data_IF_311860004564
#
_entry.id   IF_311860004564
#
_cell.length_a   1.000
_cell.length_b   1.000
_cell.length_c   1.000
_cell.angle_alpha   90.00
_cell.angle_beta   90.00
_cell.angle_gamma   90.00
#
_symmetry.space_group_name_H-M   'P 1'
#
loop_
_entity.id
_entity.type
_entity.pdbx_description
1 polymer ?
#
# COMPACT_ATOMS: atom_id res chain seq x y z
N UNK A 1 16.59 -7.68 20.61
CA UNK A 1 17.73 -7.27 20.45
C UNK A 1 17.06 -6.15 18.75
N UNK A 2 16.52 -5.03 19.00
CA UNK A 2 15.99 -4.77 17.30
C UNK A 2 17.22 -4.00 16.34
N UNK A 3 16.87 -4.84 15.29
CA UNK A 3 18.29 -4.77 14.53
C UNK A 3 17.62 -3.46 13.46
N UNK A 4 18.20 -2.06 14.16
CA UNK A 4 18.07 -0.94 13.39
C UNK A 4 18.53 -1.10 12.23
N UNK A 5 18.05 -0.67 11.01
CA UNK A 5 18.43 -0.23 10.02
C UNK A 5 19.45 0.36 9.30
N UNK A 6 19.90 0.28 8.32
CA UNK A 6 20.83 -0.42 7.13
C UNK A 6 22.38 1.18 7.65
N UNK A 7 22.95 1.03 8.35
CA UNK A 7 24.11 1.81 8.68
C UNK A 7 25.95 1.06 7.68
N UNK A 8 26.57 1.37 7.61
CA UNK A 8 27.45 1.44 6.86
C UNK A 8 28.58 1.44 8.06
N UNK A 9 29.02 0.31 8.37
CA UNK A 9 30.14 0.15 9.42
C UNK A 9 31.16 1.35 9.99
N UNK A 10 31.56 2.28 9.13
CA UNK A 10 32.13 3.36 9.01
C UNK A 10 31.56 4.77 9.50
N UNK A 11 30.48 4.41 10.19
CA UNK A 11 29.35 5.86 10.68
C UNK A 11 28.96 5.38 11.80
N UNK A 12 29.73 4.11 12.51
CA UNK A 12 29.00 4.01 13.66
C UNK A 12 29.13 4.76 15.22
N UNK A 13 30.14 5.83 14.93
CA UNK A 13 30.26 6.20 16.16
C UNK A 13 29.49 7.69 16.07
N UNK A 14 28.73 8.20 15.29
CA UNK A 14 27.78 9.21 14.98
C UNK A 14 26.60 8.60 15.76
N UNK A 15 26.17 7.90 15.67
CA UNK A 15 24.82 6.56 16.34
C UNK A 15 25.31 7.32 17.60
N UNK A 16 25.85 7.26 18.66
CA UNK A 16 25.97 7.28 19.94
C UNK A 16 25.53 9.00 20.35
N UNK A 17 26.07 10.05 19.41
CA UNK A 17 25.60 11.12 19.75
C UNK A 17 24.09 11.54 18.82
N UNK A 18 23.39 10.73 18.01
CA UNK A 18 22.26 10.66 17.52
C UNK A 18 21.36 9.95 18.31
N UNK A 19 21.59 8.95 19.29
CA UNK A 19 20.96 8.56 20.01
C UNK A 19 21.00 9.52 21.39
N UNK A 20 21.38 10.06 21.47
CA UNK A 20 21.65 10.39 22.59
C UNK A 20 20.69 12.13 22.88
N UNK A 21 20.94 12.43 21.23
CA UNK A 21 20.16 14.10 21.32
C UNK A 21 19.01 13.41 20.99
N UNK A 22 18.49 12.29 20.41
CA UNK A 22 16.59 11.34 20.23
C UNK A 22 16.53 11.31 21.30
N UNK A 23 17.06 10.42 22.22
CA UNK A 23 16.55 10.25 23.76
C UNK A 23 16.30 11.38 24.37
N UNK A 24 17.05 12.73 24.21
CA UNK A 24 16.81 14.13 24.92
C UNK A 24 15.50 14.75 24.46
N UNK A 25 15.53 14.36 23.26
CA UNK A 25 14.27 15.21 22.49
C UNK A 25 12.71 13.96 22.65
N UNK A 26 12.66 12.71 22.87
CA UNK A 26 12.10 11.93 23.02
C UNK A 26 11.47 12.25 25.36
N UNK A 27 12.60 12.38 25.79
CA UNK A 27 12.58 13.05 26.80
C UNK A 27 11.59 13.80 27.16
N UNK A 28 11.68 15.15 26.34
CA UNK A 28 10.74 16.23 25.98
C UNK A 28 9.28 16.09 25.89
N UNK A 29 8.74 14.64 25.61
CA UNK A 29 7.38 14.69 25.82
C UNK A 29 6.90 14.81 23.96
N UNK A 30 7.25 15.05 23.15
CA UNK A 30 7.12 14.94 22.01
C UNK A 30 7.61 14.24 20.58
N UNK A 31 7.51 12.61 20.90
CA UNK A 31 8.06 11.38 20.26
C UNK A 31 7.78 11.79 18.71
N UNK A 32 7.02 12.57 18.27
CA UNK A 32 6.67 12.75 16.96
C UNK A 32 7.59 13.51 16.61
N UNK A 33 8.13 14.78 17.23
CA UNK A 33 9.01 15.99 17.47
C UNK A 33 10.25 15.33 16.99
N UNK A 34 10.81 14.53 17.69
CA UNK A 34 12.04 13.83 18.08
C UNK A 34 12.60 13.05 16.78
N UNK A 35 11.11 12.06 16.43
CA UNK A 35 11.14 11.69 15.06
C UNK A 35 11.64 12.51 13.86
N UNK A 36 10.64 13.60 13.78
CA UNK A 36 10.90 14.51 13.01
C UNK A 36 12.58 15.06 12.69
N UNK A 37 13.15 15.35 13.83
CA UNK A 37 14.55 16.02 13.88
C UNK A 37 15.12 14.97 13.37
N UNK A 38 15.35 13.80 14.21
CA UNK A 38 16.27 12.93 13.58
C UNK A 38 16.04 12.50 12.05
N UNK A 39 14.74 12.17 11.20
CA UNK A 39 14.84 12.57 9.59
C UNK A 39 15.52 13.60 8.89
N UNK A 40 15.36 15.06 9.63
CA UNK A 40 15.55 15.82 9.20
C UNK A 40 17.24 16.02 8.88
N UNK A 41 17.87 15.37 9.13
CA UNK A 41 18.97 15.17 9.83
C UNK A 41 19.79 14.11 8.86
N UNK A 42 18.90 12.81 8.90
CA UNK A 42 19.59 11.75 7.64
C UNK A 42 18.97 11.82 6.33
N UNK A 43 17.78 12.52 5.99
CA UNK A 43 17.74 13.16 4.74
C UNK A 43 18.79 14.23 3.77
N UNK A 44 19.16 14.68 4.89
CA UNK A 44 20.34 16.42 4.27
C UNK A 44 21.29 15.59 4.05
N UNK A 45 21.92 14.15 4.56
CA UNK A 45 23.41 13.99 4.45
C UNK A 45 23.55 12.09 3.88
N UNK A 46 23.19 11.65 3.59
CA UNK A 46 23.44 10.40 3.04
C UNK A 46 22.61 10.37 1.69
N UNK A 47 22.90 9.22 0.82
CA UNK A 47 22.27 9.23 -0.11
C UNK A 47 20.82 7.84 -0.18
N UNK A 48 21.17 7.51 1.32
CA UNK A 48 20.72 6.26 1.56
C UNK A 48 19.09 6.69 2.58
N UNK A 49 19.84 7.97 3.60
CA UNK A 49 18.84 8.64 4.28
C UNK A 49 17.49 9.49 3.19
N UNK A 50 17.82 9.61 2.12
CA UNK A 50 16.82 10.39 0.60
C UNK A 50 16.12 8.91 0.03
N UNK A 51 16.39 7.96 0.06
CA UNK A 51 16.10 6.24 -0.44
C UNK A 51 14.93 6.23 0.68
N UNK A 52 15.53 5.77 1.86
CA UNK A 52 14.87 5.85 3.01
C UNK A 52 13.74 6.92 2.88
N UNK A 53 13.71 7.70 2.69
CA UNK A 53 12.56 8.98 2.69
C UNK A 53 11.45 8.71 1.48
N UNK A 54 11.84 8.31 0.04
CA UNK A 54 11.16 8.12 -0.58
C UNK A 54 10.57 6.76 -0.40
N UNK A 55 10.93 5.82 0.26
CA UNK A 55 10.47 4.51 1.20
C UNK A 55 9.83 4.38 2.89
N UNK A 56 8.94 5.37 2.82
CA UNK A 56 8.90 5.18 4.64
C UNK A 56 8.01 4.40 4.79
N UNK A 57 9.04 3.51 5.92
CA UNK A 57 8.29 2.57 6.50
C UNK A 57 8.04 3.15 8.17
N UNK A 58 7.45 3.28 8.88
CA UNK A 58 7.12 3.49 9.88
C UNK A 58 7.40 2.30 10.60
N UNK A 59 8.08 1.74 11.40
CA UNK A 59 8.69 0.54 11.88
C UNK A 59 7.90 0.78 13.27
N UNK A 60 6.95 -0.17 14.04
CA UNK A 60 7.06 0.04 15.27
C UNK A 60 7.75 0.48 16.60
N UNK A 61 8.97 -0.18 15.85
CA UNK A 61 10.23 0.35 17.09
C UNK A 61 10.30 1.25 17.59
N UNK A 62 9.86 2.74 16.29
CA UNK A 62 10.59 4.01 16.09
C UNK A 62 9.12 5.14 16.48
N UNK A 63 7.88 4.63 16.72
CA UNK A 63 6.72 4.97 17.32
C UNK A 63 6.33 3.80 18.13
N UNK A 64 6.14 3.84 19.39
CA UNK A 64 5.65 3.28 20.47
C UNK A 64 4.06 3.13 20.13
N UNK A 65 3.69 4.02 20.19
CA UNK A 65 1.76 4.31 19.58
C UNK A 65 1.87 3.70 18.39
N UNK A 66 0.72 3.04 18.41
CA UNK A 66 0.03 2.40 16.52
C UNK A 66 -0.06 3.87 15.55
N UNK A 67 0.58 3.88 14.02
CA UNK A 67 -0.28 4.65 13.63
C UNK A 67 -1.95 4.51 13.42
N UNK A 68 -2.54 5.52 13.47
CA UNK A 68 -3.84 5.31 13.52
C UNK A 68 -4.03 6.81 12.74
N UNK A 69 -5.58 6.76 12.29
CA UNK A 69 -5.87 8.01 11.77
C UNK A 69 -5.77 9.54 12.16
N UNK A 70 -5.50 9.41 13.96
CA UNK A 70 -5.24 10.78 14.52
C UNK A 70 -3.89 11.21 14.11
N UNK A 71 -2.94 10.21 13.99
CA UNK A 71 -1.49 10.41 13.93
C UNK A 71 -0.79 10.24 12.28
N UNK A 72 -1.44 9.63 11.38
CA UNK A 72 -1.26 9.59 9.90
C UNK A 72 -0.94 10.84 8.99
N UNK A 73 -2.01 12.19 9.55
CA UNK A 73 -1.54 13.62 8.85
C UNK A 73 -0.78 14.13 9.84
N UNK A 74 0.28 13.56 10.49
CA UNK A 74 1.44 14.49 11.18
C UNK A 74 2.60 13.65 11.14
N UNK A 75 2.66 12.57 10.44
CA UNK A 75 3.69 11.91 10.07
C UNK A 75 4.61 12.93 9.25
N UNK A 76 5.55 13.34 9.48
CA UNK A 76 7.20 14.11 8.16
C UNK A 76 7.47 13.54 6.97
N UNK A 77 7.96 14.03 6.75
CA UNK A 77 8.26 13.59 5.66
C UNK A 77 7.29 13.34 4.09
N UNK A 78 6.20 13.08 4.10
CA UNK A 78 5.39 12.66 3.61
C UNK A 78 5.72 13.51 1.73
N UNK A 79 6.03 15.01 1.84
CA UNK A 79 5.91 15.25 0.80
C UNK A 79 7.09 15.03 -0.87
N UNK A 80 8.48 14.17 0.09
CA UNK A 80 9.07 13.61 -0.81
C UNK A 80 9.15 12.35 -0.78
N UNK A 81 7.83 11.39 0.26
CA UNK A 81 7.87 9.58 -0.16
C UNK A 81 6.80 9.41 -1.29
N UNK A 82 7.12 8.64 -1.81
CA UNK A 82 7.11 8.21 -3.20
C UNK A 82 6.58 6.71 -2.50
N UNK A 83 6.87 5.74 -1.51
CA UNK A 83 6.64 4.55 -1.49
C UNK A 83 6.31 4.60 0.25
N UNK A 84 5.01 4.43 0.79
CA UNK A 84 4.73 4.25 2.06
C UNK A 84 3.85 3.07 2.29
N UNK A 85 4.22 2.27 3.80
CA UNK A 85 4.43 0.84 4.27
C UNK A 85 3.42 1.09 5.58
N UNK A 86 1.96 0.70 5.41
CA UNK A 86 1.39 1.47 6.47
C UNK A 86 0.47 0.07 6.78
N UNK A 87 1.26 -1.28 6.40
CA UNK A 87 0.55 -2.66 6.70
C UNK A 87 0.33 -2.91 8.39
N UNK A 88 -0.42 -3.47 8.60
CA UNK A 88 -0.37 -3.71 9.85
C UNK A 88 -0.56 -2.74 11.20
N UNK A 89 -1.06 -1.51 10.44
CA UNK A 89 -1.66 -0.14 11.58
C UNK A 89 -2.87 -0.56 11.94
N UNK A 90 -3.55 0.33 12.44
CA UNK A 90 -4.36 0.89 12.76
C UNK A 90 -5.45 2.06 12.24
N UNK A 91 -4.54 2.21 10.34
CA UNK A 91 -5.49 3.18 9.92
C UNK A 91 -6.51 3.25 9.14
N UNK A 92 -7.59 3.59 9.56
CA UNK A 92 -9.01 3.29 8.68
C UNK A 92 -9.36 4.41 7.49
N UNK A 93 -10.77 4.64 7.54
CA UNK A 93 -10.56 6.08 6.38
C UNK A 93 -10.18 7.03 6.33
N UNK A 94 -10.80 7.66 7.66
CA UNK A 94 -10.41 8.52 8.20
C UNK A 94 -9.22 9.35 8.20
N UNK A 95 -7.97 8.60 8.23
CA UNK A 95 -6.11 8.94 8.16
C UNK A 95 -6.06 9.07 6.85
N UNK A 96 -6.68 8.42 5.63
CA UNK A 96 -6.16 8.62 4.41
C UNK A 96 -6.37 10.02 4.12
N UNK A 97 -7.21 10.99 5.02
CA UNK A 97 -7.31 12.24 4.53
C UNK A 97 -6.14 12.88 4.82
N UNK A 98 -5.02 12.46 5.44
CA UNK A 98 -3.98 13.09 6.44
C UNK A 98 -3.10 13.12 4.92
N UNK A 99 -3.07 11.75 3.57
CA UNK A 99 -1.83 11.40 2.51
C UNK A 99 -1.99 12.68 1.23
N UNK A 100 -2.76 13.83 1.89
CA UNK A 100 -2.96 14.59 0.70
C UNK A 100 -1.56 15.30 0.82
N UNK A 101 -0.89 15.06 2.24
CA UNK A 101 0.41 15.98 2.30
C UNK A 101 1.44 15.51 1.51
N UNK A 102 1.24 14.18 0.56
CA UNK A 102 1.79 13.32 0.19
C UNK A 102 1.89 13.24 -1.80
N UNK A 103 2.44 14.18 -2.30
CA UNK A 103 2.03 14.55 -3.91
C UNK A 103 3.16 13.71 -4.39
N UNK A 104 3.77 13.13 -3.43
CA UNK A 104 4.51 12.06 -4.80
C UNK A 104 4.73 10.71 -4.67
N UNK A 105 3.68 10.81 -3.79
CA UNK A 105 3.11 9.02 -3.25
C UNK A 105 2.33 8.19 -4.35
N UNK A 106 3.65 7.07 -4.76
CA UNK A 106 3.14 6.42 -6.01
C UNK A 106 2.81 4.66 -5.38
N UNK A 107 3.42 4.70 -4.48
CA UNK A 107 3.57 3.26 -3.80
C UNK A 107 2.82 3.07 -2.39
N UNK A 108 1.59 2.49 -1.77
CA UNK A 108 1.11 2.55 -0.62
C UNK A 108 0.33 1.21 -0.35
N UNK A 109 1.10 0.59 0.51
CA UNK A 109 1.00 -0.02 1.07
C UNK A 109 -0.19 -0.57 2.49
N UNK A 110 -1.65 -0.69 2.71
CA UNK A 110 -2.41 -0.34 3.41
C UNK A 110 -3.06 -1.58 4.12
N UNK A 111 -2.43 -2.81 4.06
CA UNK A 111 -2.49 -4.33 4.32
C UNK A 111 -2.78 -4.36 5.82
N UNK A 112 -4.01 -5.38 6.21
CA UNK A 112 -4.68 -5.46 7.34
C UNK A 112 -4.93 -4.25 8.40
N UNK A 113 -4.98 -3.27 7.17
CA UNK A 113 -5.62 -1.86 8.29
C UNK A 113 -7.12 -2.18 8.13
N UNK A 114 -7.67 -1.13 8.89
CA UNK A 114 -9.32 -0.71 8.91
C UNK A 114 -9.80 0.12 7.92
N UNK A 115 -9.28 -0.34 6.44
CA UNK A 115 -9.74 1.10 5.42
C UNK A 115 -10.96 0.01 4.79
N UNK A 116 -12.00 1.24 4.21
CA UNK A 116 -13.09 -0.11 3.71
C UNK A 116 -13.18 0.53 2.10
N UNK A 117 -14.31 0.28 1.71
CA UNK A 117 -14.54 0.63 0.47
C UNK A 117 -14.90 2.28 0.54
N UNK A 118 -15.15 3.22 1.93
CA UNK A 118 -15.16 4.47 1.94
C UNK A 118 -13.80 5.28 1.21
N UNK A 119 -12.62 4.26 1.92
CA UNK A 119 -11.31 4.98 2.05
C UNK A 119 -11.11 5.27 0.42
N UNK A 120 -11.71 4.28 -0.75
CA UNK A 120 -10.98 4.31 -1.67
C UNK A 120 -11.41 5.87 -2.30
N UNK A 121 -12.29 6.15 -1.92
CA UNK A 121 -12.82 7.50 -2.50
C UNK A 121 -11.58 8.99 -2.23
N UNK A 122 -10.52 8.59 -0.69
CA UNK A 122 -9.42 9.27 -0.78
C UNK A 122 -8.18 8.88 -1.70
N UNK A 123 -8.10 7.71 -1.62
CA UNK A 123 -6.84 7.07 -2.75
C UNK A 123 -7.32 7.62 -3.67
N UNK A 124 -8.07 7.54 -4.57
CA UNK A 124 -8.36 8.12 -5.92
C UNK A 124 -8.19 9.56 -6.19
N UNK A 125 -7.69 10.39 -4.94
CA UNK A 125 -7.17 11.94 -5.07
C UNK A 125 -5.85 11.95 -5.15
N UNK A 126 -5.02 10.69 -4.74
CA UNK A 126 -3.30 11.05 -5.00
C UNK A 126 -2.80 10.67 -6.74
N UNK A 127 -2.73 12.01 -6.84
CA UNK A 127 -2.12 12.12 -8.24
C UNK A 127 -1.02 11.10 -9.31
N UNK A 128 -0.21 10.03 -8.06
CA UNK A 128 0.92 9.63 -8.53
C UNK A 128 0.54 8.14 -8.28
N UNK A 129 -0.24 8.26 -7.35
CA UNK A 129 -0.41 6.40 -7.17
C UNK A 129 -0.44 5.76 -8.29
N UNK A 130 0.37 4.78 -8.20
CA UNK A 130 0.49 3.84 -9.62
C UNK A 130 0.68 2.35 -9.02
N UNK A 131 0.96 2.21 -7.59
CA UNK A 131 0.54 0.86 -7.09
C UNK A 131 -0.03 0.98 -5.63
N UNK A 132 -1.02 0.08 -5.39
CA UNK A 132 -1.72 0.07 -4.30
C UNK A 132 -2.40 -1.63 -3.63
N UNK A 133 -1.77 -2.00 -2.41
CA UNK A 133 -1.83 -3.13 -1.33
C UNK A 133 -3.05 -2.97 -0.73
N UNK A 134 -4.39 -3.18 -0.60
CA UNK A 134 -5.32 -3.01 0.26
C UNK A 134 -5.27 -4.85 0.88
N UNK A 135 -4.76 -5.27 1.00
CA UNK A 135 -4.85 -6.96 1.20
C UNK A 135 -5.34 -6.95 2.73
N UNK A 136 -6.50 -7.89 3.09
CA UNK A 136 -6.50 -8.18 4.17
C UNK A 136 -7.63 -7.13 4.89
N UNK A 137 -7.61 -6.23 3.75
CA UNK A 137 -9.10 -4.71 4.30
C UNK A 137 -10.29 -5.21 4.08
N UNK A 138 -11.56 -4.59 5.02
CA UNK A 138 -12.70 -5.04 4.72
C UNK A 138 -13.72 -4.41 3.35
N UNK A 139 -13.16 -4.88 2.39
CA UNK A 139 -13.86 -4.32 1.18
C UNK A 139 -14.84 -5.74 0.73
N UNK A 140 -15.48 -5.10 0.46
CA UNK A 140 -16.83 -5.82 -0.65
C UNK A 140 -16.79 -5.02 -2.11
N UNK A 141 -16.28 -4.15 -2.77
CA UNK A 141 -16.19 -3.38 -3.89
C UNK A 141 -16.88 -2.51 -4.65
N UNK A 142 -18.04 -1.76 -3.54
CA UNK A 142 -19.24 -1.61 -3.79
C UNK A 142 -18.36 -0.07 -4.45
N UNK A 143 -17.27 0.42 -4.36
CA UNK A 143 -16.59 1.67 -4.48
C UNK A 143 -15.62 1.85 -5.18
N UNK A 144 -14.98 0.39 -6.05
CA UNK A 144 -13.72 0.19 -6.66
C UNK A 144 -13.69 0.51 -7.71
N UNK A 145 -14.81 1.29 -8.65
CA UNK A 145 -14.57 1.63 -9.58
C UNK A 145 -14.15 3.42 -9.32
N UNK A 146 -14.63 4.03 -8.07
CA UNK A 146 -13.98 5.53 -7.92
C UNK A 146 -12.58 5.57 -7.81
N UNK A 147 -11.49 4.43 -7.87
CA UNK A 147 -9.93 4.45 -7.93
C UNK A 147 -9.94 4.83 -9.40
N UNK A 148 -10.72 4.14 -10.89
CA UNK A 148 -10.73 4.67 -12.56
C UNK A 148 -10.23 6.52 -12.82
N UNK A 149 -10.14 7.35 -11.42
CA UNK A 149 -10.04 8.33 -11.24
C UNK A 149 -8.34 8.65 -11.36
N UNK A 150 -7.87 7.62 -11.02
CA UNK A 150 -6.39 7.39 -10.22
C UNK A 150 -5.91 6.91 -11.86
N UNK A 151 -5.75 7.86 -12.60
CA UNK A 151 -5.02 7.11 -14.03
C UNK A 151 -3.83 6.42 -13.76
N UNK A 152 -2.87 6.91 -12.75
CA UNK A 152 -1.41 6.40 -13.09
C UNK A 152 -1.33 4.58 -12.25
N UNK A 153 -2.82 4.54 -11.82
CA UNK A 153 -2.55 3.18 -11.04
C UNK A 153 -3.24 2.14 -12.18
N UNK A 154 -1.59 1.05 -11.88
CA UNK A 154 -1.76 0.06 -12.60
C UNK A 154 -1.23 -1.44 -11.65
N UNK A 155 -1.56 -1.27 -10.85
CA UNK A 155 -1.12 -2.48 -9.66
C UNK A 155 -2.11 -2.19 -8.48
N UNK A 156 -2.96 -3.40 -8.35
CA UNK A 156 -4.07 -3.45 -7.36
C UNK A 156 -4.42 -4.84 -6.61
N UNK A 157 -3.51 -4.56 -5.58
CA UNK A 157 -3.85 -5.92 -5.07
C UNK A 157 -4.94 -6.07 -3.49
N UNK A 158 -5.79 -6.69 -3.91
CA UNK A 158 -6.95 -6.54 -3.14
C UNK A 158 -7.05 -8.49 -2.44
N UNK A 159 -5.56 -8.87 -2.35
CA UNK A 159 -6.35 -10.51 -1.68
C UNK A 159 -6.80 -10.24 -0.11
N UNK A 160 -7.52 -11.59 0.05
CA UNK A 160 -7.93 -12.03 1.23
C UNK A 160 -8.94 -10.88 1.63
N UNK A 161 -9.91 -9.97 0.94
CA UNK A 161 -10.69 -9.62 0.66
C UNK A 161 -12.42 -9.79 0.65
N UNK A 162 -13.24 -9.29 1.15
CA UNK A 162 -14.75 -9.73 1.07
C UNK A 162 -15.05 -9.16 -0.55
N UNK A 163 -14.46 -9.32 -1.30
CA UNK A 163 -14.49 -9.18 -2.60
C UNK A 163 -15.39 -10.67 -3.97
N UNK A 164 -16.72 -9.95 -3.98
CA UNK A 164 -17.76 -10.95 -4.96
C UNK A 164 -17.80 -10.49 -6.00
N UNK A 165 -18.55 -10.96 -6.75
CA UNK A 165 -19.13 -10.99 -8.42
C UNK A 165 -19.17 -9.62 -8.66
N UNK A 166 -20.00 -8.68 -7.51
CA UNK A 166 -20.36 -7.20 -8.37
C UNK A 166 -19.12 -6.28 -8.41
N UNK A 167 -18.24 -6.61 -7.13
CA UNK A 167 -17.32 -6.31 -6.91
C UNK A 167 -16.17 -6.09 -8.41
N UNK A 168 -16.48 -7.46 -8.92
CA UNK A 168 -15.47 -7.37 -10.11
C UNK A 168 -16.11 -6.31 -11.37
N UNK A 169 -16.99 -6.64 -11.38
CA UNK A 169 -17.80 -5.69 -11.98
C UNK A 169 -17.33 -4.25 -12.29
N UNK A 170 -17.13 -3.92 -10.85
CA UNK A 170 -16.65 -2.29 -10.64
C UNK A 170 -15.12 -2.40 -11.01
N UNK A 171 -14.51 -3.45 -10.48
CA UNK A 171 -12.80 -3.41 -10.92
C UNK A 171 -12.67 -3.44 -12.09
N UNK A 172 -13.13 -4.23 -13.00
CA UNK A 172 -13.52 -3.94 -14.94
C UNK A 172 -13.62 -2.58 -15.68
N UNK A 173 -14.17 -1.61 -14.35
CA UNK A 173 -13.99 0.04 -15.16
C UNK A 173 -12.82 0.44 -14.78
N UNK A 174 -11.59 0.17 -13.84
CA UNK A 174 -10.53 0.68 -13.93
C UNK A 174 -9.45 -0.15 -15.00
N UNK A 175 -9.56 0.69 -16.60
CA UNK A 175 -9.21 -0.27 -17.06
C UNK A 175 -7.47 0.31 -17.75
N UNK A 176 -7.12 1.09 -16.67
CA UNK A 176 -5.75 1.12 -16.69
C UNK A 176 -5.03 -0.06 -15.92
N UNK A 177 -5.46 -0.72 -15.20
CA UNK A 177 -4.86 -2.29 -14.41
C UNK A 177 -3.77 -2.56 -15.50
N UNK A 178 -2.76 -3.09 -14.80
CA UNK A 178 -2.13 -4.30 -15.40
C UNK A 178 -1.88 -5.26 -14.55
N UNK A 179 -1.67 -5.06 -13.85
CA UNK A 179 -1.03 -6.23 -11.81
C UNK A 179 -2.03 -6.13 -11.11
N UNK A 180 -3.02 -7.12 -11.17
CA UNK A 180 -4.13 -7.24 -10.52
C UNK A 180 -3.98 -8.86 -9.08
N UNK A 181 -4.30 -8.63 -7.86
CA UNK A 181 -4.00 -9.85 -7.09
C UNK A 181 -5.57 -9.61 -6.40
N UNK A 182 -5.98 -11.14 -6.45
CA UNK A 182 -7.89 -11.50 -6.38
C UNK A 182 -7.50 -12.79 -5.35
N UNK A 183 -6.36 -13.18 -4.90
CA UNK A 183 -6.17 -14.32 -4.11
C UNK A 183 -7.33 -14.83 -2.48
N UNK A 184 -7.51 -15.56 -2.24
CA UNK A 184 -8.13 -16.11 -0.96
C UNK A 184 -9.48 -14.84 -1.13
N UNK A 185 -10.25 -14.37 -2.20
CA UNK A 185 -11.47 -13.89 -2.33
C UNK A 185 -12.63 -14.41 -2.52
N UNK A 186 -13.80 -13.96 -2.58
CA UNK A 186 -14.69 -14.20 -2.16
C UNK A 186 -15.85 -14.79 -3.90
N UNK A 187 -14.72 -14.46 -4.71
CA UNK A 187 -15.09 -14.58 -6.49
C UNK A 187 -15.78 -16.13 -6.78
N UNK A 188 -16.62 -15.66 -7.54
CA UNK A 188 -17.17 -17.02 -7.88
C UNK A 188 -16.53 -17.35 -9.65
N UNK A 189 -16.52 -17.97 -10.21
CA UNK A 189 -16.23 -18.83 -11.71
C UNK A 189 -16.96 -18.04 -12.55
N UNK A 190 -18.40 -18.07 -12.22
CA UNK A 190 -19.32 -17.13 -12.60
C UNK A 190 -18.88 -15.29 -12.99
N UNK A 191 -18.53 -14.55 -12.03
CA UNK A 191 -17.61 -13.93 -11.55
C UNK A 191 -16.56 -13.51 -12.75
N UNK A 192 -15.94 -14.44 -12.90
CA UNK A 192 -14.99 -14.24 -14.23
C UNK A 192 -14.65 -14.57 -15.26
N UNK A 193 -16.28 -14.86 -16.01
CA UNK A 193 -16.49 -14.55 -17.23
C UNK A 193 -16.54 -12.98 -17.46
N UNK A 194 -16.49 -11.86 -16.54
CA UNK A 194 -16.20 -10.79 -16.54
C UNK A 194 -14.72 -10.13 -17.15
N UNK A 195 -14.18 -10.74 -17.02
CA UNK A 195 -12.76 -11.00 -17.46
C UNK A 195 -12.46 -11.31 -18.99
N UNK A 196 -13.22 -11.57 -19.58
CA UNK A 196 -12.95 -11.71 -21.11
C UNK A 196 -12.99 -10.82 -22.01
N UNK A 197 -12.39 -10.01 -22.19
CA UNK A 197 -11.40 -8.91 -23.15
C UNK A 197 -11.01 -8.10 -22.08
N UNK A 198 -10.20 -8.13 -20.82
CA UNK A 198 -9.62 -7.54 -20.72
C UNK A 198 -7.97 -7.12 -20.49
N UNK A 199 -8.17 -6.69 -21.92
CA UNK A 199 -6.62 -6.77 -22.75
C UNK A 199 -5.34 -6.11 -22.23
N UNK A 200 -5.92 -4.82 -20.88
CA UNK A 200 -4.65 -4.50 -20.68
C UNK A 200 -4.05 -5.21 -19.32
N UNK A 201 -5.03 -6.07 -19.34
CA UNK A 201 -3.59 -7.12 -18.08
C UNK A 201 -3.10 -7.86 -18.25
N UNK A 202 -1.80 -7.84 -17.77
CA UNK A 202 -0.30 -8.34 -17.78
C UNK A 202 -0.36 -9.13 -16.88
N UNK A 203 0.01 -9.33 -15.44
CA UNK A 203 -0.64 -10.32 -14.41
C UNK A 203 -1.99 -10.28 -13.46
N UNK A 204 -2.28 -11.50 -13.48
CA UNK A 204 -3.62 -11.92 -12.57
C UNK A 204 -3.35 -12.84 -11.54
N UNK A 205 -3.46 -12.82 -10.61
CA UNK A 205 -3.46 -13.89 -9.45
C UNK A 205 -5.12 -13.98 -9.14
N UNK A 206 -5.70 -15.11 -9.45
CA UNK A 206 -6.54 -15.43 -8.78
C UNK A 206 -7.23 -16.74 -7.46
N UNK A 207 -8.13 -16.79 -6.96
CA UNK A 207 -8.23 -17.23 -5.56
C UNK A 207 -7.84 -18.81 -5.99
N UNK A 208 -8.03 -20.23 -5.38
CA UNK A 208 -8.24 -21.49 -5.45
C UNK A 208 -9.79 -21.89 -6.18
N UNK A 209 -10.00 -21.85 -7.26
CA UNK A 209 -10.76 -21.89 -8.15
C UNK A 209 -11.41 -23.63 -8.41
N UNK A 210 -12.67 -23.90 -8.44
CA UNK A 210 -12.98 -25.24 -8.72
C UNK A 210 -12.56 -25.78 -9.83
N UNK A 211 -12.38 -27.09 -10.76
CA UNK A 211 -11.64 -27.55 -11.85
C UNK A 211 -12.91 -27.11 -12.87
N UNK A 212 -12.68 -26.30 -13.76
CA UNK A 212 -13.64 -25.95 -14.61
C UNK A 212 -12.49 -25.34 -15.99
N UNK A 213 -13.29 -25.87 -17.19
CA UNK A 213 -12.42 -25.33 -18.45
C UNK A 213 -12.64 -23.44 -18.74
N UNK A 214 -13.01 -22.90 -17.32
CA UNK A 214 -12.75 -21.38 -17.84
C UNK A 214 -11.69 -20.74 -17.85
N UNK A 215 -10.31 -21.57 -16.73
CA UNK A 215 -9.42 -20.90 -16.86
C UNK A 215 -8.53 -21.36 -17.91
N UNK A 216 -9.05 -21.94 -18.73
CA UNK A 216 -8.37 -22.42 -20.22
C UNK A 216 -8.68 -21.20 -21.02
N UNK A 217 -9.96 -20.59 -21.02
CA UNK A 217 -10.63 -19.99 -21.42
C UNK A 217 -10.34 -18.50 -20.68
N UNK A 218 -9.87 -18.38 -20.53
CA UNK A 218 -9.74 -16.98 -19.77
C UNK A 218 -8.26 -16.55 -20.30
N UNK A 219 -7.13 -17.79 -20.19
CA UNK A 219 -6.13 -17.87 -20.75
C UNK A 219 -6.03 -17.54 -22.49
N UNK A 220 -6.71 -17.95 -22.47
CA UNK A 220 -7.35 -18.03 -24.19
C UNK A 220 -7.20 -16.68 -24.61
N UNK A 221 -8.57 -16.09 -23.97
CA UNK A 221 -8.78 -14.99 -24.20
C UNK A 221 -7.58 -13.15 -23.68
N UNK A 222 -6.93 -13.78 -22.62
CA UNK A 222 -5.95 -13.17 -22.53
C UNK A 222 -4.04 -13.06 -23.11
N UNK A 223 -4.21 -13.80 -23.90
CA UNK A 223 -3.15 -14.28 -24.48
C UNK A 223 -1.57 -13.63 -23.73
N UNK A 224 -1.67 -12.28 -23.59
CA UNK A 224 -1.12 -11.14 -23.03
C UNK A 224 -0.80 -11.09 -21.33
N UNK A 225 -1.71 -11.54 -20.80
CA UNK A 225 -1.27 -11.78 -19.35
C UNK A 225 -1.29 -12.92 -18.72
N UNK A 226 -0.06 -12.88 -17.61
CA UNK A 226 -0.12 -14.21 -16.79
C UNK A 226 -1.04 -14.35 -16.16
N UNK A 227 -1.83 -15.73 -15.57
CA UNK A 227 -3.00 -15.79 -15.26
C UNK A 227 -2.22 -16.77 -13.88
N UNK A 228 -2.16 -16.38 -13.01
CA UNK A 228 -2.02 -17.42 -11.60
C UNK A 228 -3.03 -17.69 -10.43
N UNK A 229 -3.41 -18.92 -10.46
CA UNK A 229 -4.89 -19.27 -9.68
C UNK A 229 -3.46 -19.94 -8.11
N UNK A 230 -3.93 -19.39 -7.34
CA UNK A 230 -3.85 -19.93 -5.88
C UNK A 230 -3.57 -21.17 -5.21
N UNK A 231 -2.26 -21.61 -5.23
CA UNK A 231 -2.78 -23.31 -4.43
C UNK A 231 -2.08 -23.26 -2.95
N UNK A 232 -2.34 -23.74 -2.26
CA UNK A 232 -2.01 -24.01 -0.96
C UNK A 232 -0.54 -23.82 -0.43
#
# INVERSE_FOLDING_TARGET
MANLWPWDVDTRHELIEFSAAFDEKCAQGDALAALQWLWNKLESRTAWGREYACNFRPVRAMNPDPITDENLGKLWGLNNCAALYLNDTEVGDDGLSGLTNAPLLSSLDLSNTRVTDLGLLKLAQLPMLQSLTLDGCELTGTNLAKLSVATNLFELDLNDTKLAADGLKQLLLLTNLQNVGLERTEITIDGLEHFIGATNLRKLWLPDLPPSDLLQKLRSSLPDCAVYVGGK
#
